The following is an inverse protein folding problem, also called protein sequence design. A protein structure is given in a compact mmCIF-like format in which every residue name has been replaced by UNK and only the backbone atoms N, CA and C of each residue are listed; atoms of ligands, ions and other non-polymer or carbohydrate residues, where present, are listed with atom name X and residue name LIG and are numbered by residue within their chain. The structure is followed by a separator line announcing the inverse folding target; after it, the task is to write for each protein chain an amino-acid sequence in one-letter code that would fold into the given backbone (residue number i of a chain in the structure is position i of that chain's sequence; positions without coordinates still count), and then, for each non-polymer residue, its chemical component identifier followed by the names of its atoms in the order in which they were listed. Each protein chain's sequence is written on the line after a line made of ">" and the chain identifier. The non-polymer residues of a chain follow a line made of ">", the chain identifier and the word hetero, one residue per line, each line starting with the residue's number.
data_IF_420151398822
#
_entry.id   IF_420151398822
#
_cell.length_a   1.000
_cell.length_b   1.000
_cell.length_c   1.000
_cell.angle_alpha   90.00
_cell.angle_beta   90.00
_cell.angle_gamma   90.00
#
_symmetry.space_group_name_H-M   'P 1'
#
loop_
_entity.id
_entity.type
_entity.pdbx_description
1 polymer ?
#
# COMPACT_ATOMS: atom_id res chain seq x y z
N UNK A 1 10.09 -38.80 -28.71
CA UNK A 1 10.59 -37.50 -28.63
C UNK A 1 9.47 -37.55 -27.09
N UNK A 2 10.44 -37.88 -25.82
CA UNK A 2 9.37 -37.67 -24.85
C UNK A 2 10.46 -36.39 -24.04
N UNK A 3 9.31 -35.14 -23.68
CA UNK A 3 9.39 -33.79 -23.63
C UNK A 3 10.15 -34.11 -22.78
N UNK A 4 11.01 -32.77 -22.45
CA UNK A 4 12.01 -32.44 -21.46
C UNK A 4 11.15 -32.09 -20.24
N UNK A 5 12.12 -32.69 -18.65
CA UNK A 5 11.44 -31.99 -17.60
C UNK A 5 11.62 -30.48 -17.67
N UNK A 6 10.32 -29.47 -17.61
CA UNK A 6 10.33 -28.73 -17.13
C UNK A 6 11.00 -28.48 -15.98
N UNK A 7 12.03 -27.13 -16.39
CA UNK A 7 12.31 -27.07 -14.59
C UNK A 7 11.32 -26.58 -13.71
N UNK A 8 10.63 -27.34 -12.96
CA UNK A 8 9.67 -26.48 -12.15
C UNK A 8 10.48 -26.16 -10.68
N UNK A 9 10.70 -24.91 -11.20
CA UNK A 9 11.31 -23.74 -9.76
C UNK A 9 10.12 -24.29 -8.85
N UNK A 10 10.32 -25.02 -8.27
CA UNK A 10 9.86 -25.17 -6.82
C UNK A 10 10.11 -24.10 -5.21
N UNK A 11 9.52 -23.33 -5.48
CA UNK A 11 9.60 -22.28 -4.52
C UNK A 11 9.55 -22.38 -3.24
N UNK A 12 10.08 -22.34 -1.44
CA UNK A 12 9.42 -23.05 -0.69
C UNK A 12 9.18 -21.66 0.17
N UNK A 13 8.10 -21.48 0.89
CA UNK A 13 7.54 -20.43 1.37
C UNK A 13 7.66 -20.81 2.70
N UNK A 14 8.18 -19.72 3.71
CA UNK A 14 8.95 -19.47 4.84
C UNK A 14 7.92 -18.00 5.91
N UNK A 15 7.21 -18.15 6.70
CA UNK A 15 6.97 -17.23 7.26
C UNK A 15 7.25 -16.92 8.74
N UNK A 16 8.39 -15.16 9.07
CA UNK A 16 8.59 -14.58 10.42
C UNK A 16 7.75 -14.23 10.86
N UNK A 17 7.45 -15.07 12.07
CA UNK A 17 6.22 -14.36 13.61
C UNK A 17 7.37 -13.33 14.38
N UNK A 18 7.92 -13.03 14.27
CA UNK A 18 9.04 -11.52 14.40
C UNK A 18 9.34 -11.87 16.31
N UNK A 19 9.09 -13.18 16.41
CA UNK A 19 9.48 -13.48 18.15
C UNK A 19 11.00 -14.23 18.04
N UNK A 20 11.55 -13.85 17.21
CA UNK A 20 13.19 -13.74 16.88
C UNK A 20 13.75 -15.64 16.70
N UNK A 21 12.67 -16.50 16.60
CA UNK A 21 12.89 -17.72 16.66
C UNK A 21 13.07 -17.91 15.76
N UNK A 22 12.83 -17.69 14.33
CA UNK A 22 13.45 -18.15 13.32
C UNK A 22 12.35 -17.86 11.87
N UNK A 23 12.85 -18.31 10.91
CA UNK A 23 11.64 -18.37 9.79
C UNK A 23 10.91 -19.95 9.70
N UNK A 24 9.57 -19.87 9.47
CA UNK A 24 8.93 -21.16 10.27
C UNK A 24 8.33 -21.32 8.64
N UNK A 25 8.75 -23.04 7.79
CA UNK A 25 8.01 -23.53 6.77
C UNK A 25 6.62 -23.11 7.39
N UNK A 26 5.88 -22.72 6.00
CA UNK A 26 4.48 -22.82 5.57
C UNK A 26 3.87 -23.81 5.46
N UNK A 27 2.63 -24.15 6.01
CA UNK A 27 1.97 -25.66 5.85
C UNK A 27 1.53 -25.89 4.44
N UNK A 28 1.48 -26.82 3.76
CA UNK A 28 1.03 -27.25 2.36
C UNK A 28 0.11 -26.33 1.91
N UNK A 29 -1.25 -26.22 2.83
CA UNK A 29 -2.06 -25.70 2.21
C UNK A 29 -2.47 -24.02 2.10
N UNK A 30 -1.05 -23.65 2.74
CA UNK A 30 -1.30 -22.17 2.66
C UNK A 30 -0.13 -21.86 1.72
N UNK A 31 0.92 -22.72 0.95
CA UNK A 31 1.59 -22.45 0.07
C UNK A 31 0.84 -22.84 -1.25
N UNK A 32 -0.07 -23.83 -0.87
CA UNK A 32 -0.32 -23.89 -2.39
C UNK A 32 -1.52 -22.61 -2.85
N UNK A 33 -2.07 -22.33 -1.69
CA UNK A 33 -2.86 -20.98 -1.37
C UNK A 33 -2.14 -19.63 -2.40
N UNK A 34 -1.07 -19.85 -1.62
CA UNK A 34 -0.25 -18.41 -2.91
C UNK A 34 0.41 -18.60 -3.69
N UNK A 35 1.00 -19.81 -4.24
CA UNK A 35 1.68 -19.78 -4.92
C UNK A 35 0.74 -20.41 -6.55
N UNK A 36 -0.01 -20.94 -6.07
CA UNK A 36 -1.07 -21.26 -6.76
C UNK A 36 -2.33 -20.09 -7.17
N UNK A 37 -3.29 -20.67 -8.07
CA UNK A 37 -4.27 -19.59 -8.21
C UNK A 37 -5.47 -18.97 -7.15
N UNK A 38 -5.07 -19.27 -5.81
CA UNK A 38 -5.81 -19.01 -4.81
C UNK A 38 -5.73 -18.10 -4.54
N UNK A 39 -4.59 -17.16 -4.38
CA UNK A 39 -4.32 -15.90 -4.17
C UNK A 39 -4.54 -14.81 -5.33
N UNK A 40 -4.60 -14.97 -6.20
CA UNK A 40 -5.18 -14.03 -7.37
C UNK A 40 -6.29 -13.99 -7.45
N UNK A 41 -7.12 -15.32 -7.41
CA UNK A 41 -8.72 -15.49 -7.09
C UNK A 41 -8.96 -13.91 -5.71
N UNK A 42 -8.23 -14.08 -5.08
CA UNK A 42 -8.76 -13.58 -3.94
C UNK A 42 -8.68 -12.00 -4.31
N UNK A 43 -7.57 -11.40 -5.06
CA UNK A 43 -7.44 -10.24 -5.49
C UNK A 43 -8.50 -10.05 -6.10
N UNK A 44 -8.85 -10.90 -7.26
CA UNK A 44 -9.81 -10.41 -8.18
C UNK A 44 -11.20 -10.06 -7.49
N UNK A 45 -11.18 -10.90 -6.21
CA UNK A 45 -12.41 -10.31 -5.24
C UNK A 45 -12.42 -9.12 -4.69
N UNK A 46 -11.38 -8.88 -4.44
CA UNK A 46 -11.39 -7.45 -3.73
C UNK A 46 -11.01 -6.60 -4.55
N UNK A 47 -10.59 -6.77 -5.78
CA UNK A 47 -11.06 -5.14 -6.38
C UNK A 47 -12.75 -5.44 -6.65
N UNK A 48 -13.13 -6.29 -7.30
CA UNK A 48 -14.64 -6.43 -7.20
C UNK A 48 -15.33 -5.75 -6.09
N UNK A 49 -14.79 -5.82 -4.98
CA UNK A 49 -15.03 -5.63 -3.69
C UNK A 49 -14.92 -3.82 -3.66
N UNK A 50 -13.70 -3.27 -3.86
CA UNK A 50 -13.55 -2.18 -4.12
C UNK A 50 -14.72 -1.58 -5.19
N UNK A 51 -14.86 -1.84 -6.34
CA UNK A 51 -15.29 -1.22 -7.12
C UNK A 51 -16.57 -1.25 -7.10
N UNK A 52 -17.37 -2.69 -6.10
CA UNK A 52 -19.08 -2.35 -5.80
C UNK A 52 -18.71 -0.95 -4.61
N UNK A 53 -18.20 -0.48 -3.99
CA UNK A 53 -18.69 0.72 -3.42
C UNK A 53 -18.75 0.32 -1.90
N UNK A 54 -18.25 -0.75 -1.52
CA UNK A 54 -18.85 -1.21 -0.14
C UNK A 54 -17.51 -1.16 0.91
N UNK A 55 -16.09 -0.86 0.08
CA UNK A 55 -14.92 -0.32 0.85
C UNK A 55 -14.67 0.74 0.68
N UNK A 56 -14.96 1.05 -0.87
CA UNK A 56 -14.29 2.62 -1.36
C UNK A 56 -15.62 3.95 -0.20
N UNK A 57 -16.90 3.08 -0.18
CA UNK A 57 -17.60 4.09 0.70
C UNK A 57 -17.92 4.28 2.11
N UNK A 58 -16.66 3.18 2.44
CA UNK A 58 -16.48 3.15 4.12
C UNK A 58 -15.27 3.61 4.67
N UNK A 59 -14.42 3.86 3.67
CA UNK A 59 -13.21 4.55 4.26
C UNK A 59 -13.08 6.33 3.15
N UNK A 60 -13.50 7.26 4.44
CA UNK A 60 -13.32 8.72 3.70
C UNK A 60 -13.88 8.76 2.72
N UNK A 61 -14.86 9.49 3.07
CA UNK A 61 -15.83 10.36 1.86
C UNK A 61 -14.48 11.95 1.75
N UNK A 62 -14.95 11.97 0.15
CA UNK A 62 -14.24 13.69 0.28
C UNK A 62 -14.43 14.67 1.23
N UNK A 63 -13.25 15.32 1.38
CA UNK A 63 -13.15 15.88 2.87
C UNK A 63 -14.31 16.86 2.29
N UNK A 64 -14.99 17.51 3.51
CA UNK A 64 -15.72 18.70 3.16
C UNK A 64 -15.38 20.13 2.56
N UNK A 65 -15.85 20.89 2.02
CA UNK A 65 -15.50 22.12 1.39
C UNK A 65 -14.78 23.19 3.10
N UNK A 66 -15.86 22.91 4.04
CA UNK A 66 -15.36 23.33 5.17
C UNK A 66 -14.23 22.90 6.08
N UNK A 67 -14.15 21.51 5.58
CA UNK A 67 -12.71 21.03 6.69
C UNK A 67 -11.43 20.86 5.70
N UNK A 68 -11.34 21.72 4.53
CA UNK A 68 -10.06 21.77 3.61
C UNK A 68 -10.18 23.64 4.12
N UNK A 69 -11.10 24.24 3.95
CA UNK A 69 -10.78 26.13 4.38
C UNK A 69 -10.88 25.74 5.73
N UNK A 70 -10.74 24.64 6.84
CA UNK A 70 -10.15 24.72 8.25
C UNK A 70 -8.68 24.31 8.43
N UNK A 71 -8.11 23.57 7.43
CA UNK A 71 -6.55 23.43 7.09
C UNK A 71 -5.87 24.52 7.58
N UNK A 72 -4.79 24.29 8.66
CA UNK A 72 -4.13 24.96 9.42
C UNK A 72 -2.74 25.32 8.00
N UNK A 73 -3.13 26.90 8.06
CA UNK A 73 -1.90 27.15 7.40
C UNK A 73 -0.56 27.33 7.64
N UNK A 74 0.38 27.21 7.40
CA UNK A 74 1.70 27.67 8.05
C UNK A 74 2.80 28.61 6.56
N UNK A 75 3.04 29.42 7.42
CA UNK A 75 4.53 30.41 6.35
C UNK A 75 5.75 29.20 6.51
N UNK A 76 6.18 28.78 4.75
CA UNK A 76 7.30 28.64 4.89
C UNK A 76 8.46 29.23 5.56
N UNK A 77 9.53 28.54 6.48
CA UNK A 77 10.30 28.94 6.78
C UNK A 77 11.57 28.52 6.52
N UNK A 78 12.70 28.98 6.90
CA UNK A 78 14.14 28.95 5.72
C UNK A 78 14.61 27.38 6.05
N UNK A 79 14.14 27.19 6.92
CA UNK A 79 14.24 25.43 7.17
C UNK A 79 13.64 24.69 6.52
N UNK A 80 12.32 25.08 6.37
CA UNK A 80 11.59 24.18 5.61
C UNK A 80 11.62 24.43 3.95
N UNK A 81 12.12 25.04 3.50
CA UNK A 81 12.73 25.01 2.03
C UNK A 81 13.34 24.03 1.18
N UNK A 82 14.58 23.05 2.08
CA UNK A 82 14.85 22.37 1.65
C UNK A 82 13.85 20.82 1.78
N UNK A 83 12.78 21.02 1.92
CA UNK A 83 11.69 19.93 2.25
C UNK A 83 10.66 20.20 0.76
N UNK A 84 9.94 19.26 0.60
CA UNK A 84 8.87 18.83 -0.19
C UNK A 84 7.48 18.62 -0.21
N UNK A 85 6.59 19.47 -1.26
CA UNK A 85 5.32 18.73 -0.69
C UNK A 85 4.61 17.15 -1.02
N UNK A 86 4.35 16.85 0.11
CA UNK A 86 4.06 15.28 -0.12
C UNK A 86 2.96 15.11 -1.15
N UNK A 87 2.65 15.88 -1.51
CA UNK A 87 0.73 16.00 -2.62
C UNK A 87 2.06 16.27 -4.04
N UNK A 88 2.13 17.65 -4.56
CA UNK A 88 3.00 17.60 -5.82
C UNK A 88 4.59 17.18 -5.78
N UNK A 89 4.96 17.07 -4.88
CA UNK A 89 6.36 16.56 -4.99
C UNK A 89 7.60 17.89 -5.24
N UNK A 90 7.07 19.06 -4.66
CA UNK A 90 7.41 20.08 -5.47
C UNK A 90 8.24 20.86 -4.63
N UNK A 91 9.63 21.26 -4.46
CA UNK A 91 9.98 22.14 -3.25
C UNK A 91 9.33 23.20 -3.17
N UNK A 92 9.57 23.48 -1.78
CA UNK A 92 8.85 24.96 -1.05
C UNK A 92 9.08 26.20 -1.46
N UNK A 93 8.94 27.55 -1.70
CA UNK A 93 9.30 28.56 -1.70
C UNK A 93 9.39 29.53 -0.41
N UNK A 94 10.45 30.54 0.29
CA UNK A 94 10.39 31.08 1.40
C UNK A 94 9.48 32.14 1.59
N UNK A 95 8.49 32.00 2.39
CA UNK A 95 7.56 32.66 2.57
C UNK A 95 6.32 32.47 1.85
N UNK A 96 6.11 31.18 1.14
CA UNK A 96 4.86 30.77 0.83
C UNK A 96 4.10 29.72 1.44
N UNK A 97 3.45 29.63 1.53
CA UNK A 97 2.00 29.07 1.88
C UNK A 97 2.09 27.67 1.72
N UNK A 98 1.83 26.96 2.62
CA UNK A 98 1.35 25.83 2.70
C UNK A 98 0.46 25.04 4.07
N UNK A 99 -0.17 24.30 3.43
CA UNK A 99 -1.90 24.17 3.97
C UNK A 99 -0.74 22.12 4.99
N UNK A 100 -0.62 22.17 5.98
CA UNK A 100 -0.24 21.44 7.14
C UNK A 100 -1.47 20.65 6.94
N UNK A 101 -0.72 18.77 6.44
CA UNK A 101 -2.00 17.51 6.51
C UNK A 101 -1.41 17.05 8.17
N UNK A 102 -2.86 17.52 8.34
CA UNK A 102 -3.40 16.61 10.16
C UNK A 102 -3.90 15.66 10.15
#
# INVERSE_FOLDING_TARGET
>A
MAPAPERRHTVELFYDDGSGSGLWPLPPSRSDFLLGSGFDRLLEQLSQIELNGVVARYENPPASKSAIESMPTIEIDETQVESHCAVCKEQFEFGSEASEWV
#
